data_IF_713482543720
#
_entry.id   IF_713482543720
#
_cell.length_a   1.000
_cell.length_b   1.000
_cell.length_c   1.000
_cell.angle_alpha   90.00
_cell.angle_beta   90.00
_cell.angle_gamma   90.00
#
_symmetry.space_group_name_H-M   'P 1'
#
loop_
_entity.id
_entity.type
_entity.pdbx_description
1 polymer ?
#
# COMPACT_ATOMS: atom_id res chain seq x y z
N UNK A 1 7.02 -22.11 -2.47
CA UNK A 1 5.68 -21.28 -2.44
C UNK A 1 5.55 -19.89 -2.11
N UNK A 2 6.03 -19.53 -0.83
CA UNK A 2 5.56 -18.09 -1.06
C UNK A 2 6.42 -17.13 -1.60
N UNK A 3 7.80 -17.74 -2.38
CA UNK A 3 8.26 -16.85 -3.24
C UNK A 3 7.78 -16.45 -4.72
N UNK A 4 6.72 -17.89 -4.70
CA UNK A 4 6.25 -17.27 -6.39
C UNK A 4 5.01 -16.54 -6.67
N UNK A 5 4.60 -16.37 -7.78
CA UNK A 5 4.00 -15.39 -8.52
C UNK A 5 2.73 -15.79 -7.83
N UNK A 6 1.45 -15.06 -7.95
CA UNK A 6 -0.07 -14.71 -8.20
C UNK A 6 -0.42 -16.50 -8.86
N UNK A 7 0.10 -15.95 -10.03
CA UNK A 7 -0.16 -17.25 -11.16
C UNK A 7 -0.13 -18.60 -10.94
N UNK A 8 1.38 -18.49 -10.59
CA UNK A 8 1.60 -19.89 -10.41
C UNK A 8 1.10 -20.74 -8.59
N UNK A 9 0.87 -19.79 -8.24
CA UNK A 9 0.11 -20.05 -6.78
C UNK A 9 -1.45 -20.39 -7.13
N UNK A 10 -2.02 -19.34 -7.75
CA UNK A 10 -3.20 -20.07 -8.25
C UNK A 10 -3.58 -21.29 -9.15
N UNK A 11 -1.89 -21.57 -9.55
CA UNK A 11 -2.43 -22.95 -10.39
C UNK A 11 -1.85 -23.98 -9.93
N UNK A 12 -1.18 -23.53 -8.64
CA UNK A 12 -0.85 -24.83 -7.48
C UNK A 12 -1.82 -25.03 -6.78
N UNK A 13 -2.73 -24.30 -6.83
CA UNK A 13 -4.18 -24.45 -5.91
C UNK A 13 -5.04 -25.24 -6.45
N UNK A 14 -5.26 -24.57 -7.90
CA UNK A 14 -5.92 -25.22 -9.09
C UNK A 14 -5.69 -26.99 -8.76
N UNK A 15 -4.61 -27.22 -8.96
CA UNK A 15 -3.92 -28.80 -8.85
C UNK A 15 -3.49 -29.40 -7.66
N UNK A 16 -3.91 -28.37 -6.50
CA UNK A 16 -3.97 -29.26 -4.91
C UNK A 16 -2.77 -29.67 -4.86
N UNK A 17 -1.49 -28.69 -5.17
CA UNK A 17 -0.39 -28.70 -4.61
C UNK A 17 0.05 -28.30 -3.37
N UNK A 18 -0.91 -27.12 -3.00
CA UNK A 18 -1.01 -26.68 -1.71
C UNK A 18 -2.50 -26.40 -1.47
N UNK A 19 -2.95 -26.51 -0.31
CA UNK A 19 -4.29 -25.79 0.08
C UNK A 19 -4.06 -24.12 0.23
N UNK A 20 -5.49 -23.48 0.49
CA UNK A 20 -5.62 -22.26 0.64
C UNK A 20 -4.98 -21.68 2.18
N UNK A 21 -5.85 -23.02 3.03
CA UNK A 21 -5.09 -23.06 4.69
C UNK A 21 -3.98 -23.66 4.91
N UNK A 22 -3.37 -24.39 4.36
CA UNK A 22 -1.42 -24.34 4.52
C UNK A 22 -0.97 -23.18 4.33
N UNK A 23 -1.50 -22.21 2.78
CA UNK A 23 -0.69 -21.13 2.62
C UNK A 23 -1.26 -20.12 3.54
N UNK A 24 -2.72 -20.03 4.12
CA UNK A 24 -2.91 -19.09 4.61
C UNK A 24 -1.83 -19.05 5.95
N UNK A 25 -1.78 -20.39 6.64
CA UNK A 25 -0.75 -20.33 8.15
C UNK A 25 0.34 -20.56 8.07
N UNK A 26 1.06 -20.44 6.75
CA UNK A 26 2.45 -20.04 6.37
C UNK A 26 2.58 -18.39 6.40
N UNK A 27 1.78 -17.81 5.92
CA UNK A 27 2.03 -16.80 5.53
C UNK A 27 1.74 -16.00 7.30
N UNK A 28 0.78 -16.52 8.54
CA UNK A 28 0.44 -15.82 9.52
C UNK A 28 1.19 -16.30 10.27
N UNK A 29 2.10 -17.50 10.12
CA UNK A 29 3.46 -17.66 10.90
C UNK A 29 4.23 -17.04 10.40
N UNK A 30 5.01 -16.59 9.10
CA UNK A 30 5.85 -15.43 8.85
C UNK A 30 5.37 -14.14 9.43
N UNK A 31 3.85 -13.71 9.68
CA UNK A 31 3.77 -12.51 10.22
C UNK A 31 4.26 -12.80 11.88
N UNK A 32 3.85 -13.59 12.33
CA UNK A 32 4.80 -13.82 13.66
C UNK A 32 6.29 -13.98 14.00
N UNK A 33 6.69 -14.49 12.94
CA UNK A 33 8.39 -14.16 12.73
C UNK A 33 8.65 -12.61 12.59
N UNK A 34 7.98 -11.98 12.14
CA UNK A 34 7.97 -10.80 11.49
C UNK A 34 8.01 -10.13 12.09
N UNK A 35 6.97 -9.95 13.08
CA UNK A 35 6.61 -9.08 13.91
C UNK A 35 7.32 -7.73 14.31
N UNK A 36 8.96 -8.02 14.38
CA UNK A 36 9.99 -6.42 14.64
C UNK A 36 9.79 -5.73 13.85
N UNK A 37 9.09 -5.93 12.60
CA UNK A 37 8.69 -5.17 11.24
C UNK A 37 7.83 -4.13 11.22
N UNK A 38 6.92 -4.54 12.03
CA UNK A 38 5.59 -3.90 12.75
C UNK A 38 4.99 -3.29 11.33
N UNK A 39 4.71 -3.71 10.49
CA UNK A 39 4.42 -4.04 9.18
C UNK A 39 2.50 -4.40 9.49
N UNK A 40 2.22 -4.81 10.38
CA UNK A 40 0.68 -4.96 11.01
C UNK A 40 0.33 -3.86 11.75
N UNK A 41 -1.46 -3.44 12.13
CA UNK A 41 -1.78 -2.61 13.10
C UNK A 41 -2.34 -4.26 13.71
N UNK A 42 -3.49 -4.61 12.97
CA UNK A 42 -4.08 -5.35 13.12
C UNK A 42 -4.14 -7.00 12.24
N UNK A 43 -3.78 -7.86 12.68
CA UNK A 43 -3.79 -9.10 12.16
C UNK A 43 -5.48 -9.85 12.07
N UNK A 44 -6.06 -10.47 11.19
CA UNK A 44 -7.23 -10.73 10.95
C UNK A 44 -6.81 -12.38 11.15
N UNK A 45 -6.40 -12.88 11.69
CA UNK A 45 -5.84 -14.05 11.94
C UNK A 45 -7.16 -15.36 11.75
N UNK A 46 -7.91 -14.68 12.32
CA UNK A 46 -9.57 -15.95 12.41
C UNK A 46 -10.23 -15.78 11.31
N UNK A 47 -10.60 -14.42 10.64
CA UNK A 47 -10.80 -14.14 9.33
C UNK A 47 -10.15 -14.95 7.99
N UNK A 48 -9.00 -14.73 8.41
CA UNK A 48 -8.15 -15.26 7.27
C UNK A 48 -8.04 -16.91 7.08
N UNK A 49 -8.34 -17.30 8.19
CA UNK A 49 -8.26 -19.29 8.23
C UNK A 49 -9.87 -19.05 8.16
N UNK A 50 -10.98 -18.86 8.53
CA UNK A 50 -11.82 -18.86 7.66
C UNK A 50 -12.40 -18.75 5.82
N UNK A 51 -12.14 -17.98 5.43
CA UNK A 51 -11.87 -17.78 4.54
C UNK A 51 -11.11 -18.53 3.79
N UNK A 52 -10.10 -19.26 3.97
CA UNK A 52 -9.01 -20.21 3.79
C UNK A 52 -9.64 -21.41 3.32
N UNK A 53 -10.57 -22.29 4.71
CA UNK A 53 -11.32 -23.15 4.86
C UNK A 53 -12.28 -22.99 3.69
N UNK A 54 -13.26 -21.81 3.66
CA UNK A 54 -14.16 -21.80 2.61
C UNK A 54 -13.52 -22.02 1.04
N UNK A 55 -12.74 -21.19 0.78
CA UNK A 55 -12.01 -21.19 -0.57
C UNK A 55 -11.60 -22.87 -0.55
N UNK A 56 -10.92 -23.45 -0.02
CA UNK A 56 -10.83 -25.09 -0.10
C UNK A 56 -11.82 -26.46 -0.25
N UNK A 57 -13.03 -25.46 0.51
CA UNK A 57 -13.73 -26.18 0.07
C UNK A 57 -14.63 -25.91 -1.59
N UNK A 58 -14.16 -24.50 -2.07
CA UNK A 58 -14.94 -24.11 -3.16
C UNK A 58 -13.60 -25.08 -3.82
N UNK A 59 -12.53 -25.05 -4.00
CA UNK A 59 -11.11 -25.91 -5.13
C UNK A 59 -11.99 -27.51 -5.01
N UNK A 60 -11.95 -27.83 -3.49
CA UNK A 60 -12.70 -29.62 -3.96
C UNK A 60 -14.06 -29.79 -4.47
N UNK A 61 -14.94 -28.29 -4.22
CA UNK A 61 -16.00 -28.71 -5.86
C UNK A 61 -15.45 -27.63 -7.28
N UNK A 62 -14.33 -27.63 -7.34
CA UNK A 62 -14.37 -26.86 -8.77
C UNK A 62 -15.40 -25.58 -8.99
N UNK A 63 -15.30 -25.02 -7.71
CA UNK A 63 -16.28 -23.33 -7.51
C UNK A 63 -15.22 -22.40 -7.53
N UNK A 64 -13.81 -22.27 -7.80
CA UNK A 64 -12.95 -21.09 -7.57
C UNK A 64 -13.60 -20.16 -7.98
N UNK A 65 -13.46 -19.08 -6.88
CA UNK A 65 -14.02 -16.89 -7.29
C UNK A 65 -13.18 -16.90 -7.86
N UNK A 66 -11.88 -16.98 -8.26
CA UNK A 66 -11.25 -16.18 -9.38
C UNK A 66 -9.41 -16.75 -9.02
N UNK A 67 -8.71 -15.72 -9.69
CA UNK A 67 -7.54 -15.56 -9.42
C UNK A 67 -6.61 -15.13 -8.00
N UNK A 68 -7.89 -14.37 -7.76
CA UNK A 68 -7.11 -14.59 -5.91
C UNK A 68 -7.79 -15.39 -4.73
N UNK A 69 -8.65 -16.43 -5.39
CA UNK A 69 -9.33 -17.08 -4.44
C UNK A 69 -8.14 -18.02 -3.60
N UNK A 70 -8.17 -18.28 -2.60
CA UNK A 70 -7.37 -18.49 -1.59
C UNK A 70 -5.95 -18.03 -1.22
N UNK A 71 -5.92 -16.87 -1.98
CA UNK A 71 -4.38 -16.00 -2.21
C UNK A 71 -4.37 -15.37 -0.75
N UNK A 72 -3.94 -14.74 0.15
CA UNK A 72 -3.06 -13.96 1.06
C UNK A 72 -2.90 -12.37 0.86
N UNK A 73 -3.68 -11.41 1.31
CA UNK A 73 -3.62 -10.19 1.07
C UNK A 73 -3.96 -9.48 2.02
N UNK A 74 -2.90 -8.39 2.01
CA UNK A 74 -3.24 -7.38 3.03
C UNK A 74 -4.26 -5.75 2.60
N UNK A 75 -4.31 -5.39 3.54
CA UNK A 75 -4.84 -3.98 3.11
C UNK A 75 -4.06 -2.91 4.37
N UNK A 76 -4.25 -1.74 3.28
CA UNK A 76 -4.02 -0.28 4.17
C UNK A 76 -4.99 -0.16 5.39
N UNK A 77 -4.49 0.05 6.69
CA UNK A 77 -5.79 0.40 7.75
C UNK A 77 -6.05 1.94 7.64
N UNK A 78 -6.01 2.30 6.67
CA UNK A 78 -6.79 3.88 5.91
C UNK A 78 -8.13 2.93 5.27
N UNK A 79 -8.02 1.98 4.46
CA UNK A 79 -9.13 0.90 4.14
C UNK A 79 -10.59 0.89 5.22
N UNK A 80 -11.82 1.23 4.63
CA UNK A 80 -12.89 0.63 5.50
C UNK A 80 -13.00 -1.01 5.66
N UNK A 81 -13.25 -1.77 6.17
CA UNK A 81 -13.29 -3.00 6.52
C UNK A 81 -14.23 -3.29 7.28
N UNK A 82 -15.34 -4.12 6.80
CA UNK A 82 -16.39 -4.47 7.89
C UNK A 82 -15.91 -5.41 9.18
N UNK A 83 -16.10 -4.89 10.37
CA UNK A 83 -16.14 -5.95 11.07
C UNK A 83 -14.51 -5.72 11.70
N UNK A 84 -13.62 -5.51 10.93
CA UNK A 84 -12.37 -5.14 11.53
C UNK A 84 -11.89 -4.01 11.70
N UNK A 85 -11.43 -3.30 12.62
CA UNK A 85 -11.04 -2.17 13.19
C UNK A 85 -10.31 -1.59 12.19
N UNK A 86 -10.50 0.12 12.14
CA UNK A 86 -9.70 0.91 11.30
C UNK A 86 -9.42 2.25 11.76
N UNK A 87 -8.52 2.38 12.06
CA UNK A 87 -7.34 3.20 12.65
C UNK A 87 -6.89 4.60 12.39
N UNK A 88 -6.68 4.26 10.50
CA UNK A 88 -5.76 5.46 9.95
C UNK A 88 -4.58 5.41 10.73
N UNK A 89 -3.71 4.50 11.66
CA UNK A 89 -2.56 4.65 12.79
C UNK A 89 -2.69 5.76 13.49
N UNK A 90 -4.21 6.44 14.09
CA UNK A 90 -4.46 7.21 14.60
C UNK A 90 -5.48 6.58 15.66
N UNK A 91 -5.09 8.07 17.18
CA UNK A 91 -5.57 7.32 18.06
C UNK A 91 -7.19 8.28 18.24
N UNK A 92 -7.15 9.21 17.24
CA UNK A 92 -8.72 9.83 16.30
C UNK A 92 -9.66 8.54 16.46
N UNK A 93 -9.36 7.23 15.25
CA UNK A 93 -9.74 6.27 14.88
C UNK A 93 -9.69 5.10 15.62
N UNK A 94 -9.09 4.95 16.54
CA UNK A 94 -8.76 3.77 17.72
C UNK A 94 -10.28 3.23 18.52
N UNK A 95 -10.47 1.70 18.33
CA UNK A 95 -11.55 1.12 18.53
C UNK A 95 -12.84 1.55 17.04
N UNK A 96 -12.58 2.33 16.10
CA UNK A 96 -13.44 2.16 15.35
C UNK A 96 -14.06 1.01 14.44
N UNK A 97 -14.57 0.87 14.23
CA UNK A 97 -15.15 -0.87 13.43
C UNK A 97 -15.96 -0.25 12.71
N UNK A 98 -15.94 0.19 10.86
CA UNK A 98 -16.36 0.34 10.57
C UNK A 98 -17.69 -0.45 9.96
N UNK A 99 -18.83 -0.02 9.65
CA UNK A 99 -19.93 -1.08 9.16
C UNK A 99 -19.93 -1.66 7.66
N UNK A 100 -19.32 -1.20 6.95
CA UNK A 100 -19.19 -1.24 5.45
C UNK A 100 -17.60 -1.54 4.59
N UNK A 101 -17.60 -2.42 3.87
CA UNK A 101 -16.22 -2.63 3.00
C UNK A 101 -16.04 -1.35 2.16
N UNK A 102 -14.94 -0.73 1.66
CA UNK A 102 -14.36 -0.03 0.56
C UNK A 102 -14.45 -0.72 -0.03
N UNK A 103 -14.94 -0.25 -1.30
CA UNK A 103 -14.81 -0.86 -2.61
C UNK A 103 -13.91 -2.26 -3.06
N UNK A 104 -12.97 -1.07 -2.71
CA UNK A 104 -11.76 -2.02 -3.04
C UNK A 104 -11.44 -3.32 -2.48
N UNK A 105 -11.84 -3.56 -1.24
CA UNK A 105 -11.64 -4.34 -0.54
C UNK A 105 -12.59 -5.45 -0.74
N UNK A 106 -13.83 -5.19 -0.85
CA UNK A 106 -15.29 -5.79 -1.36
C UNK A 106 -14.71 -6.55 -2.80
N UNK A 107 -13.98 -6.06 -3.61
CA UNK A 107 -13.86 -6.75 -4.99
C UNK A 107 -12.57 -7.93 -4.55
N UNK A 108 -11.79 -7.62 -3.69
CA UNK A 108 -10.77 -8.48 -2.91
C UNK A 108 -11.25 -9.98 -2.59
N UNK A 109 -12.55 -9.54 -1.96
CA UNK A 109 -13.04 -10.64 -0.97
C UNK A 109 -14.26 -11.46 -1.68
N UNK A 110 -14.69 -10.38 -2.71
CA UNK A 110 -15.35 -11.15 -4.08
C UNK A 110 -14.88 -11.80 -4.84
N UNK A 111 -13.41 -12.33 -4.53
CA UNK A 111 -12.68 -13.10 -5.37
C UNK A 111 -12.22 -13.83 -4.91
N UNK A 112 -12.43 -13.86 -3.88
CA UNK A 112 -12.21 -15.18 -2.56
C UNK A 112 -10.50 -15.01 -2.09
N UNK A 113 -9.99 -13.70 -2.17
CA UNK A 113 -8.57 -13.49 -1.48
C UNK A 113 -9.39 -13.33 0.45
N UNK A 114 -7.89 -13.85 0.62
CA UNK A 114 -7.44 -14.29 2.11
C UNK A 114 -7.20 -12.51 2.51
N UNK A 115 -7.46 -11.94 3.43
CA UNK A 115 -7.60 -10.69 4.26
C UNK A 115 -6.46 -11.04 5.07
N UNK A 116 -5.31 -10.74 5.26
CA UNK A 116 -4.02 -11.29 6.30
C UNK A 116 -4.20 -10.43 7.99
N UNK A 117 -4.84 -8.96 6.95
CA UNK A 117 -4.67 -8.01 8.50
C UNK A 117 -5.26 -6.41 7.88
N UNK A 118 -4.44 -5.57 8.60
CA UNK A 118 -4.61 -4.26 8.46
C UNK A 118 -3.21 -3.54 8.49
N UNK A 119 -2.74 -3.17 7.36
CA UNK A 119 -1.26 -2.75 7.52
C UNK A 119 -1.38 -1.58 7.85
N UNK A 120 0.45 -1.57 8.87
CA UNK A 120 0.37 -0.32 9.27
C UNK A 120 0.98 1.16 7.97
N UNK A 121 1.21 2.32 8.89
CA UNK A 121 1.22 3.99 8.14
C UNK A 121 1.35 4.66 8.48
N UNK A 122 1.48 5.68 7.97
CA UNK A 122 1.58 7.55 8.71
C UNK A 122 0.44 7.70 9.00
N UNK A 123 0.01 8.48 10.31
CA UNK A 123 -0.99 9.02 11.00
C UNK A 123 -1.99 9.21 9.39
N UNK A 124 -3.32 8.90 9.32
CA UNK A 124 -4.36 9.72 8.30
C UNK A 124 -3.36 9.88 6.58
N UNK A 125 -2.55 8.93 6.75
CA UNK A 125 -1.47 8.97 5.48
C UNK A 125 -0.44 9.77 5.15
N UNK A 126 -0.89 10.75 6.13
CA UNK A 126 0.29 11.82 6.28
C UNK A 126 1.71 11.37 6.86
N UNK A 127 2.75 11.21 5.80
CA UNK A 127 4.15 10.95 5.92
C UNK A 127 4.59 10.35 5.09
N UNK A 128 6.22 10.31 4.78
CA UNK A 128 6.54 9.90 3.80
C UNK A 128 7.91 8.41 4.69
N UNK A 129 7.53 8.15 6.01
CA UNK A 129 8.33 7.54 6.54
C UNK A 129 8.31 5.86 7.06
N UNK A 130 6.34 6.11 7.49
CA UNK A 130 5.47 5.29 8.10
C UNK A 130 6.37 5.06 9.96
N UNK A 131 6.43 6.16 10.01
CA UNK A 131 7.70 6.38 11.14
C UNK A 131 6.33 7.19 12.59
N UNK A 132 5.38 7.96 11.62
CA UNK A 132 4.78 9.31 12.30
C UNK A 132 3.33 8.34 13.54
N UNK A 133 3.26 6.99 12.77
CA UNK A 133 1.67 6.62 13.41
C UNK A 133 1.85 6.47 14.98
N UNK A 134 0.77 5.61 15.78
CA UNK A 134 0.68 6.04 17.18
C UNK A 134 0.95 4.15 17.15
N UNK A 135 1.22 3.53 16.30
CA UNK A 135 1.22 2.59 16.45
C UNK A 135 2.94 1.71 16.43
N UNK A 136 3.83 2.64 16.61
CA UNK A 136 5.31 2.96 16.51
C UNK A 136 5.74 2.57 15.03
N UNK A 137 6.87 2.64 14.72
CA UNK A 137 7.40 2.83 13.04
C UNK A 137 7.56 1.57 12.36
N UNK A 138 7.19 1.37 11.12
CA UNK A 138 7.39 0.50 9.98
C UNK A 138 8.81 0.38 9.82
N UNK A 139 9.29 -1.29 10.39
CA UNK A 139 10.89 -1.14 9.50
C UNK A 139 11.51 -1.88 8.68
N UNK A 140 12.02 -1.65 7.97
CA UNK A 140 12.63 -1.78 6.27
C UNK A 140 12.98 -3.33 6.51
N UNK A 141 12.32 -4.40 5.78
CA UNK A 141 12.87 -5.63 5.91
C UNK A 141 14.54 -5.82 5.51
N UNK A 142 14.51 -4.82 4.69
CA UNK A 142 16.24 -4.85 3.96
C UNK A 142 17.33 -4.82 5.08
N UNK A 143 16.79 -3.91 6.23
CA UNK A 143 17.77 -3.74 7.35
C UNK A 143 18.12 -5.03 7.97
N UNK A 144 17.21 -5.86 7.83
CA UNK A 144 17.75 -7.49 8.26
C UNK A 144 18.57 -7.95 7.22
N UNK A 145 18.54 -8.18 5.97
CA UNK A 145 19.25 -8.77 4.94
C UNK A 145 20.63 -8.51 5.10
N UNK A 146 21.26 -10.44 4.66
CA UNK A 146 22.26 -10.54 5.51
C UNK A 146 23.31 -9.17 4.26
N UNK A 147 23.49 -9.21 3.40
CA UNK A 147 24.29 -8.23 2.14
C UNK A 147 24.08 -7.34 3.21
N UNK A 148 23.08 -6.58 3.28
CA UNK A 148 22.91 -4.74 3.97
C UNK A 148 23.45 -4.88 5.03
N UNK A 149 23.55 -6.08 5.98
CA UNK A 149 24.26 -6.41 7.65
C UNK A 149 25.95 -6.52 7.14
N UNK A 150 26.40 -7.17 5.85
CA UNK A 150 27.78 -7.03 6.37
C UNK A 150 28.47 -5.71 5.33
N UNK A 151 27.64 -5.20 4.33
CA UNK A 151 28.37 -3.80 4.19
C UNK A 151 28.30 -3.17 5.10
N UNK A 152 27.44 -2.87 5.72
CA UNK A 152 27.32 -2.10 7.34
C UNK A 152 28.52 -2.67 8.04
N UNK A 153 28.91 -3.77 8.38
CA UNK A 153 30.08 -4.03 8.82
C UNK A 153 31.24 -3.46 9.10
N UNK A 154 31.51 -3.21 7.61
CA UNK A 154 32.83 -2.34 7.41
C UNK A 154 32.65 -1.03 7.81
N UNK A 155 31.54 -0.81 7.61
CA UNK A 155 31.70 1.08 8.70
C UNK A 155 31.33 0.68 9.87
N UNK A 156 32.43 0.59 10.55
CA UNK A 156 32.64 0.87 11.82
C UNK A 156 32.14 2.15 12.18
N UNK A 157 31.20 2.18 13.46
CA UNK A 157 30.74 3.28 14.34
C UNK A 157 30.54 2.14 15.34
N UNK A 158 30.35 2.33 17.01
CA UNK A 158 30.24 1.71 18.07
C UNK A 158 28.52 2.24 18.44
N UNK A 159 27.54 2.01 17.86
CA UNK A 159 26.50 2.42 18.08
C UNK A 159 25.34 1.21 18.10
N UNK A 160 24.41 1.53 19.49
CA UNK A 160 23.89 0.00 19.55
C UNK A 160 22.91 -0.71 18.35
N UNK A 161 23.27 -1.66 18.83
CA UNK A 161 22.76 -2.63 17.12
C UNK A 161 21.11 -2.33 17.19
N UNK A 162 20.20 -1.72 17.77
CA UNK A 162 18.73 -1.94 18.32
C UNK A 162 18.43 -0.49 17.85
N UNK A 163 19.42 0.65 17.58
CA UNK A 163 19.00 2.05 16.66
C UNK A 163 18.96 1.78 15.45
N UNK A 164 19.37 0.74 14.52
CA UNK A 164 20.12 0.96 13.61
C UNK A 164 18.51 0.12 12.46
N UNK A 165 17.86 0.98 12.31
CA UNK A 165 16.56 0.60 11.07
C UNK A 165 16.49 1.48 10.11
N UNK A 166 16.00 1.32 9.26
CA UNK A 166 15.77 1.96 8.01
C UNK A 166 14.48 2.24 8.14
N UNK A 167 13.74 3.12 7.39
CA UNK A 167 12.52 3.65 6.84
C UNK A 167 11.83 2.94 5.91
N UNK A 168 10.26 2.42 5.93
CA UNK A 168 9.99 1.77 4.87
C UNK A 168 9.74 2.53 3.35
N UNK A 169 9.87 3.92 3.80
CA UNK A 169 9.06 4.97 2.93
C UNK A 169 7.65 4.90 3.34
N UNK A 170 6.84 5.84 2.80
CA UNK A 170 5.58 5.85 3.59
C UNK A 170 4.64 6.74 2.59
N UNK A 171 3.23 6.92 2.72
CA UNK A 171 2.85 6.05 3.83
C UNK A 171 2.38 4.99 4.24
N UNK A 172 2.47 4.36 2.77
CA UNK A 172 1.98 2.63 2.76
C UNK A 172 2.67 2.04 3.20
N UNK A 173 3.68 2.18 4.12
CA UNK A 173 5.17 1.29 4.08
C UNK A 173 5.32 -0.04 4.97
N UNK A 174 3.72 0.14 5.98
CA UNK A 174 3.53 -1.64 6.37
C UNK A 174 2.75 -2.50 5.12
N UNK A 175 2.15 -2.05 4.58
CA UNK A 175 1.93 -2.51 2.99
C UNK A 175 3.35 -2.98 2.05
N UNK A 176 3.75 -2.07 1.74
CA UNK A 176 5.24 -2.62 1.28
C UNK A 176 5.71 -3.66 2.05
N UNK A 177 6.47 -4.06 3.65
CA UNK A 177 6.93 -4.40 4.15
C UNK A 177 6.46 -5.67 4.10
N UNK A 178 5.43 -5.96 4.32
CA UNK A 178 4.37 -6.71 4.44
C UNK A 178 4.57 -7.86 2.88
N UNK A 179 4.59 -7.28 1.83
CA UNK A 179 4.73 -8.01 0.58
C UNK A 179 6.02 -7.98 0.27
N UNK A 180 6.94 -7.54 0.69
CA UNK A 180 8.67 -7.72 0.61
C UNK A 180 9.34 -8.49 1.31
N UNK A 181 8.52 -8.85 2.87
CA UNK A 181 8.55 -10.10 3.70
C UNK A 181 7.79 -11.27 3.37
N UNK A 182 6.73 -11.11 2.30
CA UNK A 182 6.32 -12.43 2.11
C UNK A 182 5.21 -12.90 3.21
N UNK A 183 4.67 -11.99 3.49
CA UNK A 183 3.76 -12.25 4.66
C UNK A 183 2.43 -12.35 3.66
N UNK A 184 2.48 -11.69 2.65
CA UNK A 184 1.14 -11.49 1.82
C UNK A 184 1.78 -11.63 0.48
N UNK A 185 0.80 -11.98 -0.88
CA UNK A 185 1.36 -12.15 -2.47
C UNK A 185 1.29 -10.54 -2.92
N UNK A 186 -0.38 -9.57 -2.05
CA UNK A 186 -0.38 -8.00 -2.87
C UNK A 186 -1.08 -7.82 -1.49
N UNK A 187 -0.68 -6.49 -1.42
CA UNK A 187 -1.53 -5.14 -0.63
C UNK A 187 -1.87 -4.12 -1.23
N UNK A 188 -3.06 -3.43 -0.82
CA UNK A 188 -3.50 -2.25 -0.60
C UNK A 188 -2.66 -1.10 -0.10
N UNK A 189 -2.37 -0.17 -0.60
CA UNK A 189 -1.73 1.27 -0.33
C UNK A 189 -2.90 1.81 -0.51
N UNK A 190 -2.38 3.47 -0.43
CA UNK A 190 -2.85 4.56 -0.90
C UNK A 190 -1.74 5.67 -1.50
N UNK A 191 -1.85 6.66 -2.34
CA UNK A 191 -0.95 7.33 -2.95
C UNK A 191 -1.45 8.50 -3.50
N UNK A 192 -1.41 9.64 -2.74
CA UNK A 192 -1.94 10.80 -2.71
C UNK A 192 -0.59 11.52 -3.02
N UNK A 193 0.50 11.61 -3.00
CA UNK A 193 1.76 12.47 -3.30
C UNK A 193 2.95 11.73 -3.63
N UNK A 194 3.10 10.38 -3.52
CA UNK A 194 3.67 9.48 -3.56
C UNK A 194 3.49 7.94 -2.56
N UNK A 195 2.63 7.98 -2.10
CA UNK A 195 2.56 6.83 -0.53
C UNK A 195 2.43 5.43 -1.06
N UNK A 196 2.04 4.87 -2.38
CA UNK A 196 2.23 3.98 -2.30
C UNK A 196 4.13 3.28 -3.11
N UNK A 197 4.17 4.10 -4.52
CA UNK A 197 5.63 4.23 -5.16
C UNK A 197 6.28 4.62 -4.24
N UNK A 198 6.68 5.51 -3.11
CA UNK A 198 8.21 5.41 -2.33
C UNK A 198 8.33 4.62 -1.44
N UNK A 199 7.11 3.93 -0.47
CA UNK A 199 7.54 3.07 -0.33
C UNK A 199 7.93 1.60 -0.89
N UNK A 200 7.07 1.05 -2.41
CA UNK A 200 7.53 0.22 -3.00
C UNK A 200 9.24 0.44 -2.95
N UNK A 201 9.79 1.54 -3.72
CA UNK A 201 10.81 1.72 -4.05
C UNK A 201 11.86 1.66 -3.29
N UNK A 202 11.54 2.28 -1.41
CA UNK A 202 12.28 1.66 -0.70
C UNK A 202 12.23 0.12 0.07
N UNK A 203 11.19 -0.58 -0.29
CA UNK A 203 11.27 -1.89 0.31
C UNK A 203 11.50 -2.58 -0.96
N UNK A 204 11.55 -2.04 -2.26
CA UNK A 204 12.13 -3.58 -3.50
C UNK A 204 11.08 -4.00 -4.15
N UNK A 205 9.98 -3.45 -4.16
CA UNK A 205 8.53 -4.26 -4.15
C UNK A 205 8.14 -3.22 -5.57
N UNK A 206 7.18 -3.95 -6.36
CA UNK A 206 6.63 -3.17 -7.73
C UNK A 206 5.15 -2.35 -6.90
N UNK A 207 5.24 -0.98 -7.09
CA UNK A 207 4.26 0.01 -6.71
C UNK A 207 3.79 0.80 -7.43
N UNK A 208 2.31 -0.03 -7.96
CA UNK A 208 1.34 1.08 -8.96
C UNK A 208 0.23 1.66 -8.46
N UNK A 209 0.59 3.56 -8.97
CA UNK A 209 -0.29 3.83 -8.65
C UNK A 209 -1.32 4.04 -10.02
N UNK A 210 -2.57 3.67 -10.08
CA UNK A 210 -3.16 3.41 -11.32
C UNK A 210 -4.04 5.14 -11.66
N UNK A 211 -4.27 5.12 -13.04
CA UNK A 211 -4.84 6.97 -13.40
C UNK A 211 -6.13 7.05 -12.15
N UNK A 212 -5.76 8.50 -11.73
CA UNK A 212 -7.52 8.27 -10.79
C UNK A 212 -8.51 8.64 -11.55
N UNK A 213 -9.65 8.05 -11.01
CA UNK A 213 -10.60 7.44 -11.33
C UNK A 213 -10.88 6.04 -11.69
N UNK A 214 -9.87 5.48 -12.54
CA UNK A 214 -9.71 3.98 -12.58
C UNK A 214 -10.33 2.60 -11.66
N UNK A 215 -9.76 3.40 -9.89
CA UNK A 215 -10.19 2.62 -9.39
C UNK A 215 -10.57 3.50 -7.65
N UNK A 216 -12.02 2.69 -7.29
CA UNK A 216 -12.74 3.49 -6.65
C UNK A 216 -11.85 3.91 -5.48
N UNK A 217 -12.17 5.23 -4.95
CA UNK A 217 -12.11 5.63 -3.33
C UNK A 217 -12.91 5.12 -2.61
N UNK A 218 -14.50 4.96 -3.08
CA UNK A 218 -15.24 4.79 -1.86
C UNK A 218 -15.02 3.62 -0.48
N UNK A 219 -14.87 4.19 0.27
CA UNK A 219 -14.74 3.89 1.42
C UNK A 219 -12.90 3.77 1.96
N UNK A 220 -12.48 4.81 1.46
CA UNK A 220 -10.76 4.64 1.55
C UNK A 220 -10.79 6.51 2.50
N UNK A 221 -10.58 6.07 3.14
CA UNK A 221 -10.95 7.43 4.71
C UNK A 221 -9.87 8.35 3.89
N UNK A 222 -10.11 9.78 3.10
CA UNK A 222 -9.93 10.52 2.59
C UNK A 222 -8.06 11.55 3.18
N UNK A 223 -7.13 11.99 2.27
CA UNK A 223 -6.37 12.31 2.78
C UNK A 223 -6.79 13.79 1.96
N UNK A 224 -6.36 13.94 0.51
CA UNK A 224 -7.00 14.50 -0.48
C UNK A 224 -7.82 13.94 -1.07
N UNK A 225 -8.99 14.20 -1.82
CA UNK A 225 -9.81 14.08 -2.38
C UNK A 225 -9.43 14.06 -4.36
N UNK A 226 -8.79 15.23 -4.70
CA UNK A 226 -8.38 15.29 -6.17
C UNK A 226 -7.67 14.84 -6.12
N UNK A 227 -6.62 13.77 -5.42
CA UNK A 227 -5.31 13.07 -5.82
C UNK A 227 -5.25 11.98 -5.35
N UNK A 228 -5.68 11.61 -3.89
CA UNK A 228 -5.86 10.00 -3.37
C UNK A 228 -6.25 8.99 -4.53
N UNK A 229 -5.80 8.01 -4.83
CA UNK A 229 -5.84 6.99 -5.54
C UNK A 229 -5.45 5.59 -4.50
N UNK A 230 -5.96 4.39 -4.63
CA UNK A 230 -5.88 3.16 -4.65
C UNK A 230 -4.50 2.91 -5.17
N UNK A 231 -3.72 2.34 -4.42
CA UNK A 231 -2.41 2.00 -4.57
C UNK A 231 -2.43 0.29 -4.51
N UNK A 232 -1.55 -0.28 -5.37
CA UNK A 232 -1.01 -1.96 -5.42
C UNK A 232 0.11 -1.94 -5.05
N UNK A 233 0.74 -2.88 -4.69
CA UNK A 233 1.73 -3.47 -4.35
C UNK A 233 1.76 -4.97 -4.04
N UNK A 234 2.87 -5.23 -5.05
CA UNK A 234 3.36 -6.85 -4.76
C UNK A 234 4.91 -6.84 -5.33
N UNK A 235 5.19 -7.97 -6.19
CA UNK A 235 6.55 -8.62 -6.16
C UNK A 235 7.24 -8.70 -7.28
N UNK A 236 5.71 -8.81 -8.51
CA UNK A 236 6.32 -8.46 -10.16
C UNK A 236 5.05 -7.79 -10.70
N UNK A 237 5.56 -7.48 -12.00
CA UNK A 237 4.75 -6.93 -12.63
C UNK A 237 3.45 -7.21 -13.07
N UNK A 238 3.00 -8.73 -13.27
CA UNK A 238 2.29 -9.57 -13.82
C UNK A 238 1.56 -9.61 -12.59
N UNK A 239 1.43 -9.76 -11.22
CA UNK A 239 0.95 -10.07 -9.99
C UNK A 239 0.00 -8.42 -9.93
N UNK A 240 0.76 -7.22 -10.25
CA UNK A 240 0.03 -6.07 -10.20
C UNK A 240 -1.09 -5.59 -11.15
N UNK A 241 -0.65 -6.42 -12.27
CA UNK A 241 -1.78 -6.11 -13.60
C UNK A 241 -2.77 -7.16 -12.92
N UNK A 242 -3.10 -8.40 -12.39
CA UNK A 242 -3.98 -9.04 -12.10
C UNK A 242 -4.72 -8.37 -11.29
N UNK A 243 -3.75 -7.61 -9.93
CA UNK A 243 -4.66 -7.30 -9.30
C UNK A 243 -5.54 -6.15 -9.73
N UNK A 244 -5.38 -5.23 -10.32
CA UNK A 244 -5.36 -3.81 -11.35
C UNK A 244 -6.56 -4.27 -11.53
N UNK A 245 -6.63 -5.12 -12.69
CA UNK A 245 -7.93 -5.96 -13.45
C UNK A 245 -8.98 -6.21 -12.32
N UNK A 246 -8.62 -7.01 -11.38
CA UNK A 246 -9.55 -6.81 -9.97
C UNK A 246 -10.48 -5.23 -9.87
N UNK A 247 -9.50 -4.57 -9.31
CA UNK A 247 -9.75 -3.45 -8.60
C UNK A 247 -10.46 -2.46 -9.61
N UNK A 248 -10.41 -2.34 -10.91
CA UNK A 248 -10.50 -1.01 -11.76
C UNK A 248 -12.23 -0.99 -12.43
N UNK A 249 -12.61 0.11 -12.49
CA UNK A 249 -13.87 -0.07 -13.08
C UNK A 249 -14.78 1.11 -12.31
N UNK A 250 -16.03 1.37 -12.81
CA UNK A 250 -16.96 1.92 -12.35
C UNK A 250 -17.67 1.66 -11.35
N UNK A 251 -17.81 2.65 -10.27
CA UNK A 251 -18.52 2.44 -8.88
C UNK A 251 -19.01 3.25 -8.58
N UNK A 252 -20.70 2.57 -8.81
CA UNK A 252 -21.85 3.67 -8.48
C UNK A 252 -21.54 4.64 -6.74
N UNK A 253 -20.89 4.20 -6.18
CA UNK A 253 -20.88 5.08 -4.91
C UNK A 253 -19.55 5.34 -5.21
N UNK A 254 -18.95 5.84 -5.94
CA UNK A 254 -17.53 6.75 -6.20
C UNK A 254 -17.97 7.56 -7.51
N UNK A 255 -18.84 8.67 -7.24
CA UNK A 255 -19.28 9.77 -8.74
C UNK A 255 -18.12 10.26 -8.95
N UNK A 256 -16.19 9.99 -8.99
CA UNK A 256 -15.23 10.46 -9.48
C UNK A 256 -14.38 9.00 -9.85
N UNK A 257 -15.25 7.54 -10.11
CA UNK A 257 -15.22 6.58 -11.46
C UNK A 257 -15.30 7.03 -12.65
N UNK A 258 -14.42 6.86 -13.56
CA UNK A 258 -14.78 7.05 -14.78
C UNK A 258 -15.40 6.13 -15.02
N UNK A 259 -16.62 6.23 -16.38
CA UNK A 259 -17.32 5.79 -16.97
C UNK A 259 -17.18 4.68 -17.85
N UNK A 260 -15.87 4.96 -18.75
CA UNK A 260 -15.87 3.83 -19.65
C UNK A 260 -15.50 2.66 -19.44
N UNK A 261 -15.73 1.85 -20.03
CA UNK A 261 -15.77 0.48 -19.88
C UNK A 261 -13.87 0.26 -19.83
N UNK A 262 -13.94 -0.64 -18.56
CA UNK A 262 -12.40 -1.05 -18.10
C UNK A 262 -12.08 -2.36 -19.29
N UNK A 263 -10.97 -2.44 -19.82
CA UNK A 263 -11.14 -3.31 -20.78
C UNK A 263 -9.63 -4.38 -19.57
N UNK A 264 -9.98 -5.62 -19.88
CA UNK A 264 -9.42 -6.58 -19.28
C UNK A 264 -7.93 -6.25 -19.41
N UNK A 265 -6.51 -6.22 -18.39
CA UNK A 265 -5.87 -5.89 -17.96
C UNK A 265 -4.86 -7.11 -18.62
N UNK A 266 -4.37 -7.23 -19.95
CA UNK A 266 -3.17 -8.52 -20.44
C UNK A 266 -2.01 -7.70 -20.81
N UNK A 267 -1.06 -8.02 -19.62
CA UNK A 267 0.05 -7.69 -20.30
C UNK A 267 0.90 -7.89 -21.42
N UNK A 268 1.04 -7.03 -22.47
CA UNK A 268 1.62 -7.99 -23.74
C UNK A 268 2.67 -8.34 -23.45
N UNK A 269 3.26 -9.45 -23.97
CA UNK A 269 4.15 -10.38 -24.34
C UNK A 269 5.02 -8.88 -25.09
N UNK A 270 5.46 -7.81 -24.87
CA UNK A 270 6.56 -7.01 -25.44
C UNK A 270 7.87 -8.27 -25.86
N UNK A 271 7.80 -8.33 -27.13
CA UNK A 271 8.99 -8.91 -27.48
C UNK A 271 9.63 -7.95 -29.01
N UNK A 272 9.18 -6.65 -28.76
CA UNK A 272 9.70 -5.92 -29.91
C UNK A 272 9.17 -4.18 -29.17
N UNK A 273 10.64 -3.73 -28.69
CA UNK A 273 10.64 -2.42 -27.98
C UNK A 273 10.88 -1.31 -28.96
N UNK A 274 10.63 -1.07 -30.46
CA UNK A 274 10.91 -0.24 -31.15
C UNK A 274 10.35 0.86 -31.15
N UNK A 275 8.34 0.04 -30.64
CA UNK A 275 7.63 1.09 -31.15
C UNK A 275 7.77 1.87 -29.98
N UNK A 276 8.36 2.12 -28.10
CA UNK A 276 8.72 2.97 -27.05
C UNK A 276 9.24 3.82 -27.55
N UNK A 277 8.68 5.02 -26.74
CA UNK A 277 9.30 6.26 -26.93
C UNK A 277 9.00 6.60 -25.46
N UNK A 278 10.32 6.49 -24.77
CA UNK A 278 10.22 6.54 -23.17
C UNK A 278 11.30 8.63 -22.88
N UNK A 279 10.19 9.37 -22.74
CA UNK A 279 10.93 10.77 -21.89
C UNK A 279 11.60 10.55 -20.94
N UNK A 280 12.86 10.95 -20.76
CA UNK A 280 13.82 11.58 -19.61
C UNK A 280 13.62 12.55 -19.29
N UNK A 281 12.83 13.19 -18.26
CA UNK A 281 12.61 14.88 -17.81
C UNK A 281 14.30 15.25 -17.21
N UNK A 282 14.65 16.21 -17.99
CA UNK A 282 16.05 17.12 -17.49
C UNK A 282 15.88 17.14 -15.62
N UNK A 283 14.59 17.72 -15.45
CA UNK A 283 14.39 18.19 -14.50
C UNK A 283 14.13 17.19 -12.92
N UNK A 284 14.49 15.51 -13.28
CA UNK A 284 14.73 15.04 -12.00
C UNK A 284 16.08 14.79 -12.06
N UNK A 285 16.93 15.12 -12.50
CA UNK A 285 18.46 14.84 -12.55
C UNK A 285 18.72 16.01 -11.66
N UNK A 286 18.38 16.04 -10.27
CA UNK A 286 18.55 17.33 -9.26
C UNK A 286 20.28 16.52 -8.81
N UNK A 287 20.80 17.89 -8.39
CA UNK A 287 22.06 18.01 -7.74
C UNK A 287 21.99 16.83 -6.18
N UNK A 288 20.65 16.72 -5.90
CA UNK A 288 20.73 16.28 -4.26
C UNK A 288 20.70 14.57 -4.86
N UNK A 289 20.21 13.85 -5.91
CA UNK A 289 20.19 12.64 -6.80
C UNK A 289 21.50 12.18 -6.22
N UNK A 290 21.85 10.85 -5.38
CA UNK A 290 23.14 10.07 -5.19
C UNK A 290 23.61 9.64 -6.53
N UNK A 291 24.52 9.50 -6.48
CA UNK A 291 25.66 9.04 -7.40
C UNK A 291 25.23 7.30 -7.70
N UNK A 292 24.46 6.45 -6.99
CA UNK A 292 24.40 5.37 -6.65
C UNK A 292 22.58 5.40 -7.49
N UNK A 293 21.99 6.01 -6.95
CA UNK A 293 20.71 6.36 -7.52
C UNK A 293 20.35 6.69 -9.23
N UNK A 294 21.63 7.56 -9.73
CA UNK A 294 21.65 8.43 -10.97
C UNK A 294 22.30 7.18 -11.71
N UNK A 295 23.21 6.43 -11.06
CA UNK A 295 23.57 5.44 -12.21
C UNK A 295 22.75 4.15 -12.61
N UNK A 296 21.83 4.02 -11.42
CA UNK A 296 20.72 2.82 -11.75
C UNK A 296 19.62 3.35 -12.75
N UNK A 297 19.30 5.00 -12.57
CA UNK A 297 18.57 5.41 -13.30
C UNK A 297 19.37 5.09 -15.10
N UNK A 298 20.49 5.88 -15.15
CA UNK A 298 20.98 5.68 -16.31
C UNK A 298 21.04 4.13 -17.21
N UNK A 299 21.41 3.24 -16.45
CA UNK A 299 21.18 1.43 -16.24
C UNK A 299 19.77 1.35 -17.01
N UNK A 300 18.91 1.92 -16.39
CA UNK A 300 17.27 1.55 -16.64
C UNK A 300 17.27 2.15 -18.09
N UNK A 301 17.29 3.75 -18.29
CA UNK A 301 17.31 3.79 -19.64
C UNK A 301 18.05 3.17 -20.89
N UNK A 302 19.19 3.19 -20.47
CA UNK A 302 20.42 1.91 -21.38
C UNK A 302 19.86 1.01 -21.86
N UNK A 303 18.88 -0.20 -20.96
CA UNK A 303 18.09 -1.24 -21.06
C UNK A 303 17.02 -0.87 -22.15
N UNK A 304 16.55 0.13 -21.88
CA UNK A 304 15.51 0.42 -22.64
C UNK A 304 16.03 0.63 -24.25
N UNK A 305 16.89 1.34 -24.46
CA UNK A 305 17.54 1.74 -26.06
C UNK A 305 18.24 0.78 -26.40
N UNK A 306 19.04 -0.43 -25.54
CA UNK A 306 19.54 -1.57 -26.21
C UNK A 306 18.47 -2.60 -26.63
N UNK A 307 17.30 -2.67 -26.24
CA UNK A 307 16.36 -3.44 -26.53
C UNK A 307 15.61 -2.89 -27.53
N UNK A 308 16.21 -1.32 -28.46
CA UNK A 308 15.64 -0.58 -29.45
C UNK A 308 14.43 0.12 -29.20
N UNK A 309 14.42 0.58 -27.90
CA UNK A 309 13.10 1.47 -27.68
C UNK A 309 13.85 2.92 -27.90
N UNK A 310 12.86 3.82 -28.29
CA UNK A 310 13.67 6.08 -28.19
C UNK A 310 13.31 6.40 -26.76
N UNK A 311 14.92 6.62 -26.38
CA UNK A 311 14.70 6.87 -25.25
C UNK A 311 15.15 8.47 -25.78
N UNK A 312 14.53 9.39 -25.57
CA UNK A 312 14.71 11.35 -25.62
C UNK A 312 15.11 12.01 -23.61
N UNK A 313 15.43 13.00 -24.00
CA UNK A 313 15.92 14.13 -23.12
C UNK A 313 14.45 14.38 -23.02
N UNK A 314 13.57 14.86 -22.18
CA UNK A 314 12.32 16.27 -22.39
C UNK A 314 12.35 16.83 -21.24
N UNK A 315 11.38 18.16 -21.28
CA UNK A 315 11.63 18.81 -20.32
C UNK A 315 9.61 18.93 -20.19
N UNK A 316 10.18 19.00 -18.58
CA UNK A 316 8.76 19.88 -17.61
C UNK A 316 9.24 20.59 -16.62
N UNK A 317 9.01 21.41 -17.27
CA UNK A 317 9.77 22.94 -16.76
C UNK A 317 9.52 23.17 -15.24
N UNK A 318 7.83 22.88 -14.72
CA UNK A 318 7.33 23.24 -13.72
C UNK A 318 7.61 22.25 -12.48
N UNK A 319 8.11 20.92 -12.80
CA UNK A 319 8.51 19.79 -11.98
C UNK A 319 8.77 20.73 -10.22
N UNK A 320 9.58 21.50 -10.40
CA UNK A 320 9.87 22.33 -9.38
C UNK A 320 8.76 22.61 -8.48
N UNK A 321 7.76 23.28 -8.79
CA UNK A 321 6.32 23.75 -8.50
C UNK A 321 5.65 22.58 -7.71
N UNK A 322 6.10 21.29 -8.00
CA UNK A 322 5.01 20.38 -7.92
C UNK A 322 4.62 20.07 -6.07
N UNK A 323 5.70 19.83 -5.22
CA UNK A 323 5.96 20.06 -3.90
C UNK A 323 5.46 21.06 -3.39
N UNK A 324 5.31 22.71 -4.19
CA UNK A 324 4.50 23.36 -3.22
C UNK A 324 2.77 23.71 -3.45
N UNK A 325 2.92 23.08 -4.82
CA UNK A 325 1.29 22.89 -5.44
C UNK A 325 0.76 21.86 -3.93
N UNK A 326 1.42 20.66 -4.10
CA UNK A 326 1.28 19.79 -3.32
C UNK A 326 0.35 19.82 -1.87
N UNK A 327 1.57 20.70 -1.37
CA UNK A 327 1.26 21.12 0.44
C UNK A 327 -0.18 22.02 -0.08
N UNK A 328 -0.22 23.00 -0.75
CA UNK A 328 -1.23 24.11 -0.71
C UNK A 328 -2.56 23.39 -0.76
N UNK A 329 -2.68 22.20 -1.64
CA UNK A 329 -3.79 21.10 -2.04
C UNK A 329 -3.60 20.14 -1.12
N UNK A 330 -3.47 19.96 0.07
CA UNK A 330 -3.06 19.01 0.89
C UNK A 330 -3.69 19.76 2.07
N UNK A 331 -3.11 20.92 2.65
CA UNK A 331 -3.65 21.26 3.76
C UNK A 331 -5.31 21.78 3.30
N UNK A 332 -5.57 22.63 2.36
CA UNK A 332 -6.89 22.78 2.24
C UNK A 332 -7.96 21.93 1.80
N UNK A 333 -7.25 20.84 1.28
CA UNK A 333 -8.42 19.89 1.27
C UNK A 333 -8.64 19.08 2.54
N UNK A 334 -7.14 18.33 3.50
CA UNK A 334 -7.22 18.41 4.48
C UNK A 334 -7.95 19.20 5.98
N UNK A 335 -7.57 20.22 6.18
CA UNK A 335 -8.81 21.15 6.58
C UNK A 335 -10.41 20.81 6.91
N UNK A 336 -10.60 20.53 5.16
CA UNK A 336 -12.17 20.15 5.13
C UNK A 336 -12.74 18.48 5.47
N UNK A 337 -11.89 17.89 4.83
CA UNK A 337 -11.82 15.83 5.07
C UNK A 337 -11.54 15.84 6.47
N UNK A 338 -11.06 16.55 7.58
CA UNK A 338 -10.97 15.84 8.69
C UNK A 338 -11.53 16.57 9.59
N UNK A 339 -12.07 17.69 9.22
CA UNK A 339 -13.59 18.53 9.28
C UNK A 339 -14.03 17.45 10.56
N UNK A 340 -14.56 16.67 10.13
CA UNK A 340 -16.23 15.38 10.48
C UNK A 340 -15.73 14.46 11.39
N UNK A 341 -13.93 14.55 12.01
CA UNK A 341 -13.49 13.42 13.55
C UNK A 341 -13.76 14.24 14.56
N UNK A 342 -14.70 14.65 15.39
CA UNK A 342 -15.48 15.55 16.19
C UNK A 342 -15.66 14.72 17.16
N UNK A 343 -15.69 13.46 17.43
CA UNK A 343 -15.72 12.66 18.52
C UNK A 343 -17.70 12.42 18.80
N UNK A 344 -18.33 12.92 17.69
CA UNK A 344 -19.77 12.97 17.99
C UNK A 344 -20.56 11.29 17.37
N UNK A 345 -20.31 10.92 16.17
CA UNK A 345 -20.99 9.72 15.39
C UNK A 345 -19.81 8.80 15.75
N UNK A 346 -18.41 9.16 15.67
CA UNK A 346 -17.61 7.76 15.32
C UNK A 346 -16.55 8.64 16.04
N UNK A 347 -15.45 7.32 16.89
CA UNK A 347 -14.14 7.86 17.01
C UNK A 347 -13.73 8.01 18.22
N UNK A 348 -12.86 8.49 18.51
CA UNK A 348 -12.02 9.34 19.94
C UNK A 348 -13.24 10.82 20.52
N UNK A 349 -13.78 10.53 21.81
CA UNK A 349 -14.68 11.68 22.39
C UNK A 349 -13.82 11.69 23.87
N UNK A 350 -13.16 13.28 23.79
CA UNK A 350 -12.78 13.86 25.02
C UNK A 350 -13.49 13.75 26.20
N UNK A 351 -13.20 13.74 27.84
CA UNK A 351 -14.49 13.66 28.54
C UNK A 351 -14.89 14.89 29.44
N UNK A 352 -14.25 15.99 28.37
CA UNK A 352 -14.81 17.37 28.87
C UNK A 352 -16.06 17.75 28.54
N UNK A 353 -16.69 18.24 29.71
CA UNK A 353 -18.40 18.77 29.69
C UNK A 353 -18.13 20.42 30.30
N UNK A 354 -17.24 21.17 29.12
CA UNK A 354 -17.41 22.52 29.39
C UNK A 354 -18.62 23.41 28.39
N UNK A 355 -18.33 22.67 27.39
CA UNK A 355 -18.86 23.25 26.07
C UNK A 355 -18.75 22.07 24.83
N UNK A 356 -19.60 22.34 23.94
CA UNK A 356 -19.56 21.71 22.81
C UNK A 356 -18.11 22.33 21.76
N UNK A 357 -17.87 23.45 21.95
CA UNK A 357 -16.63 23.73 20.87
C UNK A 357 -15.38 23.31 21.62
N UNK A 358 -15.23 23.39 23.40
CA UNK A 358 -14.00 22.95 23.92
C UNK A 358 -13.80 21.08 24.00
N UNK A 359 -15.28 20.56 23.85
CA UNK A 359 -15.14 19.19 23.26
C UNK A 359 -14.37 18.82 22.30
N UNK A 360 -15.20 19.78 20.73
CA UNK A 360 -14.58 19.34 19.89
C UNK A 360 -12.99 19.68 19.91
N UNK A 361 -12.51 20.83 20.34
CA UNK A 361 -11.32 21.32 20.26
C UNK A 361 -10.12 20.20 21.37
N UNK A 362 -10.92 19.80 22.26
CA UNK A 362 -10.30 18.72 23.08
C UNK A 362 -9.92 17.49 22.52
N UNK A 363 -11.15 17.34 22.11
CA UNK A 363 -11.20 15.78 21.59
C UNK A 363 -10.46 15.54 19.77
N UNK A 364 -10.27 16.44 19.41
CA UNK A 364 -9.28 16.90 18.14
C UNK A 364 -7.64 16.47 18.70
N UNK A 365 -7.70 17.78 19.37
CA UNK A 365 -5.93 17.80 20.08
C UNK A 365 -5.53 16.44 20.86
N UNK A 366 -6.62 15.38 21.41
CA UNK A 366 -6.32 14.04 21.78
C UNK A 366 -6.24 13.26 21.01
N UNK A 367 -7.12 13.34 19.74
CA UNK A 367 -7.16 12.32 18.99
C UNK A 367 -5.87 12.33 18.10
N UNK A 368 -5.48 13.78 17.35
CA UNK A 368 -4.57 13.87 16.43
C UNK A 368 -3.19 13.90 16.72
N UNK A 369 -2.30 13.43 16.62
CA UNK A 369 -0.49 13.93 16.50
C UNK A 369 0.00 15.54 16.28
N UNK A 370 0.90 15.56 16.84
CA UNK A 370 1.44 16.99 15.98
C UNK A 370 2.32 16.76 14.53
N UNK A 371 1.00 15.77 13.52
CA UNK A 371 1.56 15.71 11.88
C UNK A 371 2.13 17.14 11.86
N UNK A 372 3.53 17.34 11.11
CA UNK A 372 3.76 18.04 10.32
C UNK A 372 3.65 17.71 9.34
N UNK A 373 2.60 18.43 8.73
CA UNK A 373 2.49 18.63 7.18
C UNK A 373 4.00 19.23 5.99
#
# INVERSE_FOLDING_TARGET
>A
MLGRTLREVSEALKQGLVTPTELCQRCLSLIKKTKILNAYITVSEEAALKQAEESEKRYKKGQSLGDLDGIPVAVKDNFSTAGIETTCASNMLKGYVPPYNATVVQKLLDQGALLMGKTNLDEFAMGSGSTDGIFGPVKNPWSYSKQYREKRKQKSHGENENSHWLITGGSSGGSAAAVSAFTCFAALGSDTGGSTRNPAAHCGVVGLKPSYGLVSRHGLIPLVNSMDVPGILTRCVDDAAIVLGILAGHDPKDSTTIQDPVKPFTLPSLTDMSKLCIGIPKEYLTPELSSEVQSLWSKAANLFESEGAKVIEVSLPHTSYSIVCYHVLCTSEVASNMARFDGLEYGHRCDTDVSTEAMYAATRREGFNDVKL
#
